data_IF_215352076794
#
_entry.id   IF_215352076794
#
_cell.length_a   1.000
_cell.length_b   1.000
_cell.length_c   1.000
_cell.angle_alpha   90.00
_cell.angle_beta   90.00
_cell.angle_gamma   90.00
#
_symmetry.space_group_name_H-M   'P 1'
#
loop_
_entity.id
_entity.type
_entity.pdbx_description
1 polymer ?
#
# COMPACT_ATOMS: atom_id res chain seq x y z
N UNK A 1 -20.14 -13.72 22.27
CA UNK A 1 -20.43 -12.96 21.99
C UNK A 1 -20.54 -13.22 20.57
N UNK A 2 -21.49 -13.77 19.57
CA UNK A 2 -20.96 -14.03 17.92
C UNK A 2 -20.29 -13.91 17.52
N UNK A 3 -19.51 -12.97 17.76
CA UNK A 3 -17.60 -12.24 16.72
C UNK A 3 -16.87 -13.26 17.84
N UNK A 4 -16.79 -13.46 18.65
CA UNK A 4 -15.66 -13.80 19.91
C UNK A 4 -14.92 -13.18 19.77
N UNK A 5 -14.99 -11.83 19.91
CA UNK A 5 -14.41 -10.77 20.07
C UNK A 5 -13.59 -11.21 21.84
N UNK A 6 -12.53 -10.96 21.95
CA UNK A 6 -11.74 -10.48 23.49
C UNK A 6 -11.78 -9.14 24.14
N UNK A 7 -11.17 -9.32 25.40
CA UNK A 7 -11.57 -8.11 25.85
C UNK A 7 -10.07 -7.12 25.41
N UNK A 8 -9.09 -8.45 25.07
CA UNK A 8 -7.57 -7.62 24.36
C UNK A 8 -7.84 -7.15 23.44
N UNK A 9 -8.76 -7.86 22.51
CA UNK A 9 -9.07 -7.55 20.68
C UNK A 9 -9.87 -5.76 21.08
N UNK A 10 -10.72 -5.69 22.10
CA UNK A 10 -11.90 -4.75 21.92
C UNK A 10 -10.75 -3.66 23.09
N UNK A 11 -10.11 -3.78 23.72
CA UNK A 11 -9.23 -2.84 24.59
C UNK A 11 -8.22 -2.13 23.17
N UNK A 12 -7.67 -2.62 22.05
CA UNK A 12 -6.63 -2.94 21.63
C UNK A 12 -7.16 -1.77 20.22
N UNK A 13 -8.59 -2.16 19.63
CA UNK A 13 -9.57 -1.56 18.49
C UNK A 13 -9.64 0.02 19.31
N UNK A 14 -9.96 0.51 21.02
CA UNK A 14 -10.81 1.35 21.20
C UNK A 14 -9.27 2.38 21.90
N UNK A 15 -7.67 1.71 21.58
CA UNK A 15 -7.10 2.76 22.21
C UNK A 15 -6.59 2.66 23.94
N UNK A 16 -7.08 1.56 24.36
CA UNK A 16 -7.13 1.70 26.00
C UNK A 16 -6.40 0.80 26.61
N UNK A 17 -4.65 1.76 26.36
CA UNK A 17 -3.48 1.32 26.40
C UNK A 17 -4.05 0.62 28.06
N UNK A 18 -4.15 1.34 28.92
CA UNK A 18 -4.23 0.70 30.52
C UNK A 18 -4.83 -0.53 30.88
N UNK A 19 -5.74 -0.53 30.05
CA UNK A 19 -6.93 -2.20 30.00
C UNK A 19 -5.38 -3.24 29.44
N UNK A 20 -4.83 -2.75 28.07
CA UNK A 20 -4.03 -3.81 27.65
C UNK A 20 -3.14 -3.87 28.23
N UNK A 21 -2.85 -2.92 28.89
CA UNK A 21 -1.18 -3.63 30.40
C UNK A 21 -2.01 -4.27 31.11
N UNK A 22 -3.44 -4.33 31.89
CA UNK A 22 -3.66 -4.98 32.62
C UNK A 22 -3.85 -6.55 32.45
N UNK A 23 -4.22 -6.69 31.17
CA UNK A 23 -4.73 -7.81 30.39
C UNK A 23 -3.62 -8.51 29.87
N UNK A 24 -2.85 -7.97 29.54
CA UNK A 24 -1.22 -8.82 29.48
C UNK A 24 -0.68 -9.03 30.45
N UNK A 25 -0.56 -8.64 32.02
CA UNK A 25 0.08 -8.27 33.15
C UNK A 25 -0.96 -9.78 33.80
N UNK A 26 -2.23 -9.95 33.19
CA UNK A 26 -2.95 -11.50 33.60
C UNK A 26 -2.32 -12.59 31.99
N UNK A 27 -1.83 -12.53 31.81
CA UNK A 27 -1.34 -13.73 30.54
C UNK A 27 -2.77 -14.00 29.47
N UNK A 28 -3.43 -13.00 29.34
CA UNK A 28 -4.32 -13.09 27.95
C UNK A 28 -3.58 -13.49 27.23
N UNK A 29 -4.25 -14.03 26.04
CA UNK A 29 -3.58 -14.86 24.80
C UNK A 29 -3.70 -13.69 23.88
N UNK A 30 -2.45 -13.42 23.52
CA UNK A 30 -1.92 -12.07 22.98
C UNK A 30 -2.30 -12.02 21.51
N UNK A 31 -2.96 -13.64 20.69
CA UNK A 31 -2.87 -13.92 19.94
C UNK A 31 -4.11 -14.57 19.85
N UNK A 32 -5.28 -14.35 20.68
CA UNK A 32 -6.30 -14.55 20.15
C UNK A 32 -7.56 -13.78 19.18
N UNK A 33 -8.26 -15.17 18.31
CA UNK A 33 -8.42 -14.12 16.79
C UNK A 33 -10.22 -14.10 16.75
N UNK A 34 -10.85 -13.28 16.78
CA UNK A 34 -12.01 -13.40 16.51
C UNK A 34 -12.58 -13.81 15.51
N UNK A 35 -13.90 -13.80 15.39
CA UNK A 35 -14.80 -14.83 14.21
C UNK A 35 -14.54 -14.60 12.54
N UNK A 36 -13.42 -13.37 12.38
CA UNK A 36 -13.29 -12.58 11.31
C UNK A 36 -11.69 -12.73 11.26
N UNK A 37 -11.01 -14.12 11.80
CA UNK A 37 -9.51 -13.97 12.17
C UNK A 37 -8.89 -12.68 12.50
N UNK A 38 -9.43 -11.83 13.09
CA UNK A 38 -8.65 -10.53 13.58
C UNK A 38 -8.10 -10.90 14.91
N UNK A 39 -6.98 -9.77 15.10
CA UNK A 39 -6.23 -10.24 16.41
C UNK A 39 -5.81 -8.77 17.10
N UNK A 40 -5.39 -8.54 18.20
CA UNK A 40 -5.63 -7.32 19.15
C UNK A 40 -4.23 -6.67 17.96
N UNK A 41 -3.24 -7.04 17.99
CA UNK A 41 -2.59 -6.44 17.34
C UNK A 41 -2.67 -5.89 15.50
N UNK A 42 -3.80 -7.04 14.95
CA UNK A 42 -4.58 -6.07 13.79
C UNK A 42 -5.37 -4.62 13.72
N UNK A 43 -6.21 -4.89 15.13
CA UNK A 43 -6.77 -3.61 15.28
C UNK A 43 -5.99 -2.74 15.91
N UNK A 44 -4.89 -2.71 16.65
CA UNK A 44 -4.37 -1.71 17.13
C UNK A 44 -3.18 -0.70 15.94
N UNK A 45 -2.70 -1.87 14.44
CA UNK A 45 -2.43 -1.53 13.77
C UNK A 45 -2.84 -0.66 12.76
N UNK A 46 -4.62 -1.54 12.61
CA UNK A 46 -5.32 -0.03 11.92
C UNK A 46 -5.96 0.84 11.95
N UNK A 47 -5.95 1.01 13.67
CA UNK A 47 -6.45 2.25 14.09
C UNK A 47 -5.18 2.87 14.38
N UNK A 48 -4.08 2.50 14.06
CA UNK A 48 -2.89 3.70 14.74
C UNK A 48 -2.16 3.89 16.14
N UNK A 49 -2.77 2.72 17.15
CA UNK A 49 -2.62 2.86 18.39
C UNK A 49 -1.37 2.51 18.28
N UNK A 50 -0.08 3.34 18.08
CA UNK A 50 1.52 2.52 18.40
C UNK A 50 1.85 2.19 19.60
N UNK A 51 1.29 2.86 20.91
CA UNK A 51 1.80 2.21 22.01
C UNK A 51 1.42 0.54 22.47
N UNK A 52 0.10 0.44 21.68
CA UNK A 52 -0.46 -0.90 22.20
C UNK A 52 0.19 -1.75 21.30
N UNK A 53 0.56 -1.66 19.81
CA UNK A 53 1.11 -2.14 19.04
C UNK A 53 2.53 -2.96 19.69
N UNK A 54 3.68 -1.75 20.19
CA UNK A 54 4.98 -1.52 20.57
C UNK A 54 4.48 -2.66 21.95
N UNK A 55 3.66 -2.91 22.88
CA UNK A 55 3.41 -3.63 23.94
C UNK A 55 2.66 -4.97 23.54
N UNK A 56 1.96 -5.18 22.34
CA UNK A 56 1.64 -6.45 22.09
C UNK A 56 2.90 -7.31 21.10
N UNK A 57 3.68 -6.87 20.78
CA UNK A 57 5.12 -6.79 20.00
C UNK A 57 6.36 -7.32 21.13
N UNK A 58 6.18 -6.85 21.89
CA UNK A 58 6.73 -7.22 23.71
C UNK A 58 6.36 -7.96 24.40
N UNK A 59 5.23 -8.55 23.66
CA UNK A 59 4.56 -9.66 24.54
C UNK A 59 4.33 -10.70 23.32
N UNK A 60 5.07 -10.89 22.13
CA UNK A 60 5.54 -12.13 21.02
C UNK A 60 4.44 -11.79 20.09
N UNK A 61 3.28 -10.90 20.14
CA UNK A 61 2.36 -11.04 18.72
C UNK A 61 2.86 -11.54 18.15
N UNK A 62 2.14 -12.40 17.22
CA UNK A 62 2.28 -13.11 15.90
C UNK A 62 2.30 -11.84 14.84
N UNK A 63 3.31 -11.09 13.83
CA UNK A 63 3.04 -10.56 13.33
C UNK A 63 2.69 -10.36 11.48
N UNK A 64 2.40 -11.72 11.51
CA UNK A 64 2.18 -12.55 10.13
C UNK A 64 0.82 -13.16 9.98
N UNK A 65 -0.01 -12.92 11.47
CA UNK A 65 -1.45 -13.45 11.30
C UNK A 65 -2.24 -12.81 9.99
N UNK A 66 -3.00 -13.94 9.67
CA UNK A 66 -3.79 -13.56 8.15
C UNK A 66 -5.47 -13.02 8.90
N UNK A 67 -5.51 -12.19 9.02
CA UNK A 67 -7.08 -11.77 9.61
C UNK A 67 -8.13 -11.74 7.99
N UNK A 68 -9.29 -10.63 8.01
CA UNK A 68 -10.01 -10.46 7.14
C UNK A 68 -9.78 -10.63 5.56
N UNK A 69 -10.29 -11.06 4.92
CA UNK A 69 -9.66 -11.06 3.46
C UNK A 69 -8.20 -11.17 2.89
N UNK A 70 -7.45 -12.00 4.07
CA UNK A 70 -6.15 -12.16 3.50
C UNK A 70 -5.12 -11.38 4.19
N UNK A 71 -5.54 -10.19 5.06
CA UNK A 71 -5.45 -9.24 5.32
C UNK A 71 -4.01 -9.42 6.67
N UNK A 72 -2.69 -8.62 6.64
CA UNK A 72 -2.25 -8.42 7.87
C UNK A 72 -1.88 -7.46 9.31
N UNK A 73 -1.56 -7.18 10.15
CA UNK A 73 -1.37 -5.65 10.81
C UNK A 73 -0.33 -5.18 9.81
N UNK A 74 0.56 -5.61 8.88
CA UNK A 74 1.55 -4.75 7.82
C UNK A 74 0.63 -4.18 7.11
N UNK A 75 -0.14 -5.09 6.34
CA UNK A 75 -0.95 -4.71 5.42
C UNK A 75 -1.91 -3.37 5.41
N UNK A 76 -2.76 -3.19 6.88
CA UNK A 76 -3.33 -2.36 7.48
C UNK A 76 -3.12 -1.17 8.22
N UNK A 77 -1.62 -1.66 8.58
CA UNK A 77 -0.85 -0.31 8.45
C UNK A 77 -0.71 0.72 7.63
N UNK A 78 -0.16 0.20 6.93
CA UNK A 78 0.56 0.61 5.60
C UNK A 78 -1.13 1.78 4.66
N UNK A 79 -1.95 0.59 4.49
CA UNK A 79 -3.40 1.37 4.27
C UNK A 79 -3.69 2.55 4.43
N UNK A 80 -3.67 2.59 6.06
CA UNK A 80 -4.08 3.54 6.81
C UNK A 80 -2.98 4.93 7.62
N UNK A 81 -2.16 4.68 6.76
CA UNK A 81 -0.45 5.79 6.78
C UNK A 81 0.22 5.47 7.92
N UNK A 82 -0.21 4.89 8.75
CA UNK A 82 0.86 4.34 10.23
C UNK A 82 2.22 3.84 10.01
N UNK A 83 3.24 5.20 9.83
CA UNK A 83 4.45 5.02 9.16
C UNK A 83 5.23 4.39 10.70
N UNK A 84 5.02 4.67 11.85
CA UNK A 84 5.39 4.41 12.91
C UNK A 84 5.65 2.84 13.43
N UNK A 85 4.18 2.53 12.96
CA UNK A 85 3.40 1.01 13.51
C UNK A 85 4.29 -0.18 11.83
N UNK A 86 3.87 0.19 10.43
CA UNK A 86 4.95 0.00 9.31
C UNK A 86 6.08 -0.29 10.18
N UNK A 87 7.03 1.01 10.87
CA UNK A 87 8.64 0.28 11.54
C UNK A 87 8.69 -0.79 12.44
N UNK A 88 7.85 -0.62 13.44
CA UNK A 88 7.12 -1.48 14.47
C UNK A 88 7.37 -3.04 14.03
N UNK A 89 6.23 -2.90 13.01
CA UNK A 89 6.12 -4.40 12.69
C UNK A 89 7.14 -5.20 11.67
N UNK A 90 7.43 -4.31 10.95
CA UNK A 90 9.09 -4.44 9.80
C UNK A 90 10.37 -5.04 10.62
N UNK A 91 10.64 -4.35 12.09
CA UNK A 91 11.42 -4.91 12.94
C UNK A 91 11.13 -5.73 13.69
N UNK A 92 10.22 -6.33 13.32
CA UNK A 92 9.85 -7.88 14.50
C UNK A 92 9.41 -8.81 13.23
N UNK A 93 10.02 -8.60 11.67
CA UNK A 93 9.96 -9.82 10.48
C UNK A 93 8.27 -9.95 9.86
N UNK A 94 7.78 -8.63 9.76
CA UNK A 94 6.74 -8.73 9.19
C UNK A 94 6.80 -8.90 7.18
N UNK A 95 6.09 -9.76 7.14
CA UNK A 95 6.40 -10.01 5.81
C UNK A 95 5.80 -9.17 4.46
N UNK A 96 6.54 -8.78 4.05
CA UNK A 96 6.29 -7.26 3.43
C UNK A 96 5.50 -7.50 1.91
N UNK A 97 5.55 -8.78 0.84
CA UNK A 97 4.91 -9.44 0.43
C UNK A 97 3.43 -10.41 0.35
N UNK A 98 3.15 -10.49 1.57
CA UNK A 98 2.55 -10.93 1.65
C UNK A 98 1.11 -9.96 0.86
N UNK A 99 -0.28 -10.93 0.49
CA UNK A 99 -1.24 -9.92 -0.62
C UNK A 99 -2.69 -10.64 0.28
N UNK A 100 -3.61 -9.40 0.17
CA UNK A 100 -4.79 -9.96 0.44
C UNK A 100 -5.57 -10.58 -1.12
N UNK A 101 -6.90 -10.91 -1.00
CA UNK A 101 -7.33 -11.52 -1.51
C UNK A 101 -7.84 -10.99 -3.10
N UNK A 102 -7.45 -9.65 -3.39
CA UNK A 102 -7.08 -8.78 -4.88
C UNK A 102 -5.72 -9.22 -4.95
N UNK A 103 -4.81 -9.80 -4.60
CA UNK A 103 -3.33 -9.76 -4.78
C UNK A 103 -2.29 -7.89 -4.20
N UNK A 104 -3.24 -7.30 -3.56
CA UNK A 104 -2.69 -6.14 -3.31
C UNK A 104 -1.68 -6.59 -2.16
N UNK A 105 -0.92 -6.01 -2.09
CA UNK A 105 0.65 -5.99 -1.43
C UNK A 105 0.30 -4.14 -0.27
N UNK A 106 1.22 -4.72 0.65
CA UNK A 106 1.28 -3.39 1.80
C UNK A 106 2.44 -1.88 1.09
N UNK A 107 2.69 -2.30 -0.16
CA UNK A 107 3.60 -1.47 -1.01
C UNK A 107 2.56 -0.68 -2.08
N UNK A 108 1.48 -1.04 -2.55
CA UNK A 108 0.41 -1.22 -3.58
C UNK A 108 -0.44 -0.24 -2.87
N UNK A 109 -1.07 -0.28 -1.41
CA UNK A 109 -1.59 0.61 -0.86
C UNK A 109 -0.87 1.80 -0.23
N UNK A 110 0.34 1.49 0.03
CA UNK A 110 1.06 2.58 0.34
C UNK A 110 1.47 3.62 -0.42
N UNK A 111 1.65 2.98 -1.83
CA UNK A 111 1.73 3.99 -3.18
C UNK A 111 -0.07 4.64 -3.51
N UNK A 112 -0.69 3.77 -3.39
CA UNK A 112 -2.07 4.02 -3.61
C UNK A 112 -2.76 5.76 -2.63
N UNK A 113 -2.05 5.51 -1.55
CA UNK A 113 -2.77 6.80 -1.06
C UNK A 113 -1.48 7.66 -1.09
N UNK A 114 -0.23 7.51 -1.52
CA UNK A 114 0.71 8.22 -1.82
C UNK A 114 1.53 8.78 -0.53
N UNK A 115 1.75 7.47 0.63
CA UNK A 115 2.60 7.35 1.43
C UNK A 115 3.97 7.23 1.02
N UNK A 116 5.28 8.12 0.73
CA UNK A 116 6.07 7.81 0.58
C UNK A 116 7.14 7.27 1.46
N UNK A 117 7.03 7.69 2.92
CA UNK A 117 8.02 7.05 3.91
C UNK A 117 7.83 5.46 3.81
N UNK A 118 6.45 5.15 4.12
CA UNK A 118 5.80 3.58 4.17
C UNK A 118 6.15 3.24 3.16
N UNK A 119 6.32 3.53 1.39
CA UNK A 119 6.90 3.00 -0.04
C UNK A 119 8.14 2.74 0.44
N UNK A 120 9.05 3.67 1.14
CA UNK A 120 10.35 3.99 1.17
C UNK A 120 10.83 2.49 2.29
N UNK A 121 10.46 2.80 3.32
CA UNK A 121 10.33 1.78 3.91
C UNK A 121 10.54 0.17 3.69
N UNK A 122 8.93 -0.05 2.94
CA UNK A 122 8.69 -1.35 2.22
C UNK A 122 9.77 -1.78 1.23
N UNK A 123 10.30 -0.67 0.84
CA UNK A 123 11.83 -1.13 -0.69
C UNK A 123 12.64 -1.41 0.08
N UNK A 124 12.93 -1.06 1.24
CA UNK A 124 14.09 -1.01 1.39
C UNK A 124 14.09 -2.17 2.30
N UNK A 125 13.29 -3.33 2.78
CA UNK A 125 13.18 -4.68 4.12
C UNK A 125 12.61 -5.45 2.18
N UNK A 126 12.95 -5.17 1.36
CA UNK A 126 12.58 -6.00 0.28
C UNK A 126 11.31 -6.57 -0.54
N UNK A 127 10.17 -5.28 -0.35
CA UNK A 127 9.08 -5.29 -1.10
C UNK A 127 9.63 -5.29 -2.36
N UNK A 128 8.65 -6.23 -3.78
CA UNK A 128 9.13 -6.62 -4.64
C UNK A 128 8.11 -5.13 -5.64
N UNK A 129 9.17 -3.89 -5.91
CA UNK A 129 8.75 -2.94 -6.36
C UNK A 129 7.88 -2.76 -8.03
N UNK A 130 7.92 -4.42 -8.33
CA UNK A 130 6.77 -4.86 -10.00
C UNK A 130 5.46 -5.53 -9.83
N UNK A 131 5.73 -5.38 -8.08
CA UNK A 131 4.10 -6.86 -7.87
C UNK A 131 3.50 -6.33 -8.53
N UNK A 132 2.44 -6.75 -8.57
CA UNK A 132 1.17 -6.71 -9.66
C UNK A 132 0.23 -7.40 -8.89
N UNK A 133 -1.08 -6.73 -8.69
CA UNK A 133 -2.30 -6.92 -7.95
C UNK A 133 -3.16 -8.09 -9.29
N UNK A 134 -4.19 -8.57 -8.38
CA UNK A 134 -5.09 -9.35 -9.91
C UNK A 134 -5.52 -9.19 -10.83
N UNK A 135 -5.56 -7.28 -10.93
CA UNK A 135 -5.99 -6.63 -12.34
C UNK A 135 -4.75 -6.23 -12.62
N UNK A 136 -3.14 -6.12 -13.16
CA UNK A 136 -2.41 -5.78 -13.36
C UNK A 136 -1.74 -4.45 -12.89
N UNK A 137 -2.58 -4.46 -11.89
CA UNK A 137 -2.16 -2.74 -10.93
C UNK A 137 -0.69 -2.93 -10.30
N UNK A 138 0.26 -2.11 -10.58
CA UNK A 138 1.54 -2.21 -9.61
C UNK A 138 1.46 -1.13 -8.48
N UNK A 139 2.61 -0.53 -7.79
CA UNK A 139 2.88 0.39 -6.70
C UNK A 139 2.82 1.88 -8.00
N UNK A 140 3.58 1.58 -8.96
CA UNK A 140 3.86 2.83 -9.85
C UNK A 140 2.61 3.23 -10.52
N UNK A 141 1.76 2.60 -11.27
CA UNK A 141 0.73 2.65 -11.90
C UNK A 141 -0.45 3.27 -10.46
N UNK A 142 -0.53 2.67 -9.29
CA UNK A 142 -1.44 3.35 -8.51
C UNK A 142 -1.16 4.71 -7.88
N UNK A 143 0.01 4.80 -7.79
CA UNK A 143 1.10 6.61 -7.13
C UNK A 143 0.42 7.46 -8.41
N UNK A 144 0.95 7.30 -9.59
CA UNK A 144 0.53 8.01 -11.09
C UNK A 144 -0.87 8.42 -11.10
N UNK A 145 -1.49 7.18 -10.96
CA UNK A 145 -3.34 7.09 -11.23
C UNK A 145 -3.83 8.22 -10.24
N UNK A 146 -3.45 8.93 -9.12
CA UNK A 146 -3.66 9.50 -8.19
C UNK A 146 -2.71 10.54 -7.86
N UNK A 147 -1.75 10.86 -8.87
CA UNK A 147 -1.01 12.16 -8.50
C UNK A 147 -0.21 12.32 -7.94
N UNK A 148 0.66 10.97 -6.74
CA UNK A 148 1.23 11.17 -6.00
C UNK A 148 3.07 11.17 -6.58
N UNK A 149 3.52 12.60 -7.13
CA UNK A 149 4.94 12.52 -7.39
C UNK A 149 5.86 12.22 -7.35
N UNK A 150 5.89 12.38 -5.97
CA UNK A 150 6.78 11.74 -5.06
C UNK A 150 7.01 10.78 -4.81
N UNK A 151 5.79 10.18 -4.62
CA UNK A 151 6.03 8.13 -4.63
C UNK A 151 6.27 7.95 -6.09
N UNK A 152 5.96 8.51 -6.89
CA UNK A 152 6.31 8.41 -8.35
C UNK A 152 7.85 8.38 -8.87
N UNK A 153 8.80 9.24 -7.93
CA UNK A 153 10.21 9.40 -8.00
C UNK A 153 10.48 8.35 -7.53
N UNK A 154 9.83 8.36 -5.82
CA UNK A 154 10.45 7.24 -5.22
C UNK A 154 10.20 5.46 -5.27
N UNK A 155 9.68 5.23 -6.13
CA UNK A 155 9.24 4.12 -6.91
C UNK A 155 10.35 3.79 -8.15
N UNK A 156 10.32 4.81 -9.09
CA UNK A 156 11.39 5.13 -9.90
C UNK A 156 12.44 4.95 -9.67
N UNK A 157 13.04 5.45 -8.54
CA UNK A 157 14.49 5.50 -7.89
C UNK A 157 14.82 4.72 -7.81
N UNK A 158 13.88 3.73 -7.16
CA UNK A 158 14.08 2.19 -6.70
C UNK A 158 13.95 0.82 -7.39
N UNK A 159 13.61 1.38 -8.82
CA UNK A 159 13.68 0.37 -10.51
C UNK A 159 12.30 0.41 -10.23
N UNK A 160 11.40 0.47 -10.00
CA UNK A 160 9.85 0.38 -10.64
C UNK A 160 10.36 0.46 -12.26
N UNK A 161 10.01 -0.76 -13.02
CA UNK A 161 9.52 -0.44 -14.88
C UNK A 161 8.78 0.28 -14.96
N UNK A 162 8.70 1.12 -15.48
CA UNK A 162 8.30 2.14 -15.57
C UNK A 162 6.87 2.15 -16.42
N UNK A 163 6.99 1.42 -17.60
CA UNK A 163 6.28 0.92 -18.92
C UNK A 163 5.15 -0.25 -18.68
N UNK A 164 5.31 -0.51 -17.53
CA UNK A 164 4.40 -1.84 -17.17
C UNK A 164 2.89 -1.69 -17.81
N UNK A 165 2.23 -2.38 -18.22
CA UNK A 165 1.18 -1.97 -18.73
C UNK A 165 -0.11 -3.14 -17.47
N UNK A 166 -1.50 -2.74 -16.71
CA UNK A 166 -2.12 -3.53 -16.27
C UNK A 166 -2.98 -4.26 -17.22
N UNK A 167 -3.74 -5.11 -17.09
CA UNK A 167 -4.64 -5.92 -17.27
C UNK A 167 -5.24 -5.03 -18.88
N UNK A 168 -5.88 -4.21 -18.80
CA UNK A 168 -6.29 -3.06 -19.86
C UNK A 168 -5.19 -2.44 -20.63
N UNK A 169 -3.96 -2.76 -20.56
CA UNK A 169 -2.91 -2.04 -21.34
C UNK A 169 -2.34 -0.89 -21.17
N UNK A 170 -2.75 -0.17 -19.74
CA UNK A 170 -3.02 0.91 -19.74
C UNK A 170 -1.41 0.99 -18.70
N UNK A 171 -0.38 2.14 -18.75
CA UNK A 171 0.56 2.83 -18.19
C UNK A 171 0.51 3.49 -17.30
N UNK A 172 1.41 3.83 -15.97
CA UNK A 172 1.48 4.99 -15.13
C UNK A 172 1.39 5.88 -15.78
N UNK A 173 2.37 6.21 -17.09
CA UNK A 173 1.97 7.48 -17.49
C UNK A 173 0.64 7.68 -18.43
N UNK A 174 -0.39 6.80 -18.64
CA UNK A 174 -1.49 6.81 -19.47
C UNK A 174 -2.22 7.26 -18.48
N UNK A 175 -2.49 6.53 -16.84
CA UNK A 175 -3.33 7.15 -16.41
C UNK A 175 -3.27 8.56 -15.70
N UNK A 176 -1.96 8.50 -15.45
CA UNK A 176 -1.45 10.59 -14.94
C UNK A 176 -2.42 11.20 -15.62
N UNK A 177 -1.98 11.33 -17.33
CA UNK A 177 -2.71 11.96 -18.38
C UNK A 177 -4.01 12.07 -18.08
N UNK A 178 -4.78 10.31 -17.90
CA UNK A 178 -6.23 10.30 -17.98
C UNK A 178 -6.91 10.96 -16.80
N UNK A 179 -5.43 11.23 -15.82
CA UNK A 179 -6.36 12.04 -14.31
C UNK A 179 -5.48 13.52 -14.18
N UNK A 180 -5.96 13.49 -15.42
CA UNK A 180 -4.75 15.76 -15.25
C UNK A 180 -3.44 15.92 -14.45
N UNK A 181 -3.10 14.53 -13.73
CA UNK A 181 -1.81 14.92 -13.36
C UNK A 181 -0.31 15.36 -13.40
N UNK A 182 -0.51 16.18 -13.96
CA UNK A 182 0.47 16.88 -14.57
C UNK A 182 2.29 17.25 -14.46
N UNK A 183 2.41 17.01 -13.19
CA UNK A 183 3.32 16.92 -12.72
C UNK A 183 4.23 15.19 -12.12
N UNK A 184 3.11 14.75 -12.59
CA UNK A 184 3.59 12.74 -12.12
C UNK A 184 3.84 12.70 -13.89
N UNK A 185 3.04 13.44 -15.17
CA UNK A 185 3.59 13.03 -16.26
C UNK A 185 4.80 13.67 -16.84
N UNK A 186 5.01 15.03 -16.35
CA UNK A 186 6.33 15.91 -16.18
C UNK A 186 7.28 14.84 -15.63
N UNK A 187 7.34 14.00 -14.64
CA UNK A 187 7.95 13.14 -14.05
C UNK A 187 8.78 11.98 -14.79
N UNK A 188 7.61 11.18 -15.37
CA UNK A 188 7.36 10.00 -16.13
C UNK A 188 8.19 9.86 -17.32
N UNK A 189 7.89 11.55 -18.31
CA UNK A 189 8.40 12.02 -19.30
C UNK A 189 9.85 11.97 -19.38
N UNK A 190 10.42 12.72 -17.88
CA UNK A 190 11.64 13.22 -18.15
C UNK A 190 12.55 12.07 -17.47
N UNK A 191 11.85 10.49 -17.00
CA UNK A 191 12.51 9.48 -16.77
C UNK A 191 12.18 8.63 -18.29
N UNK A 192 12.01 9.13 -19.26
CA UNK A 192 12.12 8.66 -20.37
C UNK A 192 10.67 7.31 -21.05
N UNK A 193 9.31 7.59 -20.10
CA UNK A 193 8.23 6.50 -20.42
C UNK A 193 8.21 6.76 -21.94
N UNK A 194 7.37 5.62 -22.19
CA UNK A 194 7.63 5.31 -23.46
C UNK A 194 6.06 5.55 -24.07
N UNK A 195 5.68 6.79 -24.75
CA UNK A 195 4.78 7.48 -25.20
C UNK A 195 4.22 6.94 -26.12
N UNK A 196 4.29 6.16 -27.37
CA UNK A 196 3.93 4.86 -28.25
C UNK A 196 3.15 4.19 -27.79
N UNK A 197 3.43 3.24 -26.24
CA UNK A 197 2.36 2.75 -26.02
C UNK A 197 0.70 2.64 -26.22
N UNK A 198 0.16 1.56 -26.56
CA UNK A 198 -1.10 2.08 -26.63
C UNK A 198 -1.75 0.56 -25.60
N UNK A 199 -2.72 0.90 -24.78
CA UNK A 199 -3.83 0.47 -24.47
C UNK A 199 -4.63 -0.88 -24.87
N UNK A 200 -5.50 -1.52 -24.33
CA UNK A 200 -6.60 -2.69 -25.33
C UNK A 200 -7.38 -1.64 -25.84
N UNK A 201 -7.69 -0.34 -26.03
CA UNK A 201 -8.53 0.28 -26.92
C UNK A 201 -7.99 0.71 -27.89
N UNK A 202 -6.08 0.55 -27.98
CA UNK A 202 -5.86 1.23 -29.23
C UNK A 202 -5.30 2.80 -28.80
N UNK A 203 -4.94 3.25 -27.77
CA UNK A 203 -5.35 4.59 -27.39
C UNK A 203 -3.79 4.98 -26.69
N UNK A 204 -2.82 5.97 -26.97
CA UNK A 204 -1.57 6.11 -26.29
C UNK A 204 -1.95 6.85 -25.35
N UNK A 205 -1.23 7.61 -24.47
CA UNK A 205 -1.13 8.81 -23.75
C UNK A 205 -1.48 10.07 -23.77
N UNK A 206 -1.18 10.55 -25.04
CA UNK A 206 -1.40 11.68 -25.73
C UNK A 206 -3.45 11.59 -26.12
N UNK A 207 -3.65 10.44 -26.41
CA UNK A 207 -5.04 9.95 -27.13
C UNK A 207 -6.00 10.32 -25.86
N UNK A 208 -5.24 9.88 -24.97
CA UNK A 208 -6.45 9.30 -23.61
C UNK A 208 -6.07 11.16 -22.66
N UNK A 209 -5.33 11.65 -23.05
CA UNK A 209 -5.31 12.82 -22.68
C UNK A 209 -6.63 14.12 -22.08
N UNK A 210 -6.91 14.14 -21.25
CA UNK A 210 -8.16 15.46 -21.81
C UNK A 210 -7.72 17.40 -21.79
N UNK A 211 -6.64 16.84 -20.62
CA UNK A 211 -6.06 18.72 -20.84
C UNK A 211 -5.27 18.95 -21.90
N UNK A 212 -5.35 20.48 -22.35
CA UNK A 212 -4.45 20.36 -23.49
C UNK A 212 -2.92 20.66 -23.05
N UNK A 213 -2.68 20.87 -21.56
CA UNK A 213 -1.48 21.27 -21.63
C UNK A 213 -0.73 20.22 -21.20
N UNK A 214 -1.43 19.00 -21.14
CA UNK A 214 -0.49 17.47 -20.50
C UNK A 214 -0.91 16.58 -22.25
N UNK A 215 -1.66 17.36 -23.30
CA UNK A 215 -1.73 16.89 -24.48
C UNK A 215 -0.57 17.74 -25.27
N UNK A 216 -0.06 18.94 -24.71
CA UNK A 216 1.35 19.59 -25.22
C UNK A 216 2.74 18.92 -24.80
N UNK A 217 2.29 18.86 -23.54
CA UNK A 217 3.63 17.64 -23.22
C UNK A 217 4.06 16.50 -23.84
N UNK A 218 2.70 15.54 -24.47
CA UNK A 218 2.62 14.18 -24.62
C UNK A 218 3.35 14.57 -26.69
N UNK A 219 4.37 14.07 -27.06
CA UNK A 219 4.82 13.66 -28.37
C UNK A 219 3.48 13.46 -29.20
N UNK A 220 3.23 13.71 -30.36
CA UNK A 220 2.59 13.47 -31.38
C UNK A 220 2.88 12.17 -31.74
N UNK A 221 1.82 11.64 -32.06
CA UNK A 221 2.08 9.99 -32.64
C UNK A 221 1.78 10.14 -34.10
N UNK A 222 3.40 11.06 -34.65
CA UNK A 222 3.74 10.54 -36.43
C UNK A 222 3.07 9.21 -36.99
N UNK A 223 2.07 9.30 -37.28
CA UNK A 223 2.10 8.16 -38.29
C UNK A 223 2.53 7.42 -39.02
#
# INVERSE_FOLDING_TARGET
TKEKLTALIIAALEGRTHIVDKLLAKNAQVDAQASDNTTALYMAARNGHTAIVEKLLAHKAAVNLLAINDTTPLFVAAQNGHTDIVKALLAQGAKVDLQDKNGATALTLAALIGNTDIVELLLKHGAKVDHKATNGFTALILAAQNGHTATVESLLRNGATMDLQNDDGVTALMWAALHDHAEAVKVLLAKGANTKLKSKTGRTAAEIAKDPAIKEMLPAVSN
#
